data_IF_135016075957
#
_entry.id   IF_135016075957
#
_cell.length_a   1.000
_cell.length_b   1.000
_cell.length_c   1.000
_cell.angle_alpha   90.00
_cell.angle_beta   90.00
_cell.angle_gamma   90.00
#
_symmetry.space_group_name_H-M   'P 1'
#
loop_
_entity.id
_entity.type
_entity.pdbx_description
1 polymer ?
#
# COMPACT_ATOMS: atom_id res chain seq x y z
N UNK A 1 -1.49 9.72 -5.25
CA UNK A 1 -1.01 9.62 -6.54
C UNK A 1 -1.95 9.63 -7.81
N UNK A 2 -2.33 8.43 -7.85
CA UNK A 2 -3.53 8.21 -9.10
C UNK A 2 -4.10 9.57 -9.04
N UNK A 3 -5.09 10.04 -8.23
CA UNK A 3 -5.55 10.88 -7.74
C UNK A 3 -5.13 12.09 -8.45
N UNK A 4 -4.12 12.53 -8.20
CA UNK A 4 -3.48 13.63 -8.37
C UNK A 4 -2.83 13.73 -10.01
N UNK A 5 -2.39 12.52 -10.32
CA UNK A 5 -2.49 12.20 -11.84
C UNK A 5 -3.48 12.38 -12.95
N UNK A 6 -4.56 11.84 -12.38
CA UNK A 6 -5.78 11.42 -13.13
C UNK A 6 -6.42 13.76 -13.50
N UNK A 7 -5.93 14.50 -12.87
CA UNK A 7 -5.95 15.73 -13.28
C UNK A 7 -5.18 16.59 -14.39
N UNK A 8 -4.16 15.25 -14.54
CA UNK A 8 -3.40 16.23 -15.31
C UNK A 8 -3.05 15.28 -16.64
N UNK A 9 -3.21 13.85 -16.53
CA UNK A 9 -2.46 12.80 -17.90
C UNK A 9 -4.06 12.05 -18.43
N UNK A 10 -3.57 11.60 -19.17
CA UNK A 10 -4.83 10.33 -19.55
C UNK A 10 -4.59 8.93 -19.20
N UNK A 11 -5.04 8.60 -18.47
CA UNK A 11 -4.71 7.53 -17.27
C UNK A 11 -4.72 6.58 -18.25
N UNK A 12 -5.44 6.01 -19.42
CA UNK A 12 -5.68 4.88 -20.37
C UNK A 12 -4.17 4.74 -21.05
N UNK A 13 -3.67 5.71 -20.77
CA UNK A 13 -2.52 5.62 -21.56
C UNK A 13 -1.27 5.38 -20.77
N UNK A 14 -1.37 4.69 -19.60
CA UNK A 14 -0.72 4.66 -18.42
C UNK A 14 -0.79 2.82 -17.83
N UNK A 15 0.56 2.74 -17.56
CA UNK A 15 0.17 0.95 -16.87
C UNK A 15 0.45 1.18 -15.32
N UNK A 16 -0.46 0.50 -14.64
CA UNK A 16 -0.92 0.47 -13.33
C UNK A 16 -0.35 -1.02 -12.74
N UNK A 17 0.79 -0.70 -11.44
CA UNK A 17 0.88 -2.36 -10.95
C UNK A 17 0.94 -1.88 -9.71
N UNK A 18 0.73 -3.11 -8.88
CA UNK A 18 0.59 -3.17 -7.13
C UNK A 18 1.64 -4.35 -6.90
N UNK A 19 2.38 -4.27 -6.03
CA UNK A 19 3.21 -5.30 -4.89
C UNK A 19 2.61 -5.57 -4.28
N UNK A 20 2.19 -7.03 -3.99
CA UNK A 20 1.90 -7.87 -3.12
C UNK A 20 2.72 -8.71 -2.14
N UNK A 21 2.46 -8.88 -0.97
CA UNK A 21 3.44 -9.28 -0.09
C UNK A 21 3.06 -10.82 0.20
N UNK A 22 1.80 -11.20 -0.07
CA UNK A 22 1.42 -12.39 -0.30
C UNK A 22 1.68 -12.92 -1.63
N UNK A 23 1.49 -14.56 -2.04
CA UNK A 23 1.31 -14.88 -3.40
C UNK A 23 -0.03 -14.81 -3.90
N UNK A 24 -1.02 -14.26 -2.94
CA UNK A 24 -2.66 -14.39 -3.54
C UNK A 24 -2.75 -12.84 -2.62
N UNK A 25 -3.51 -11.69 -3.01
CA UNK A 25 -3.58 -10.75 -2.80
C UNK A 25 -5.08 -10.94 -1.68
N UNK A 26 -4.89 -10.30 -0.62
CA UNK A 26 -6.04 -10.58 0.64
C UNK A 26 -7.21 -9.82 0.13
N UNK A 27 -8.49 -10.02 0.54
CA UNK A 27 -9.33 -10.12 -0.68
C UNK A 27 -10.18 -8.16 0.10
N UNK A 28 -9.81 -8.33 1.49
CA UNK A 28 -9.50 -6.80 1.82
C UNK A 28 -8.52 -5.62 0.74
N UNK A 29 -7.90 -5.67 0.26
CA UNK A 29 -6.82 -5.37 -0.84
C UNK A 29 -6.89 -5.13 -2.28
N UNK A 30 -7.90 -6.70 -2.05
CA UNK A 30 -8.03 -6.96 -3.66
C UNK A 30 -9.30 -5.87 -3.97
N UNK A 31 -10.42 -5.86 -2.90
CA UNK A 31 -11.69 -5.36 -2.71
C UNK A 31 -11.51 -3.26 -2.88
N UNK A 32 -10.05 -3.28 -2.50
CA UNK A 32 -9.62 -2.04 -2.41
C UNK A 32 -9.16 -1.76 -3.60
N UNK A 33 -8.08 -2.44 -4.64
CA UNK A 33 -7.77 -2.02 -5.67
C UNK A 33 -8.81 -2.27 -6.47
N UNK A 34 -9.81 -3.04 -6.30
CA UNK A 34 -11.22 -2.59 -7.63
C UNK A 34 -11.92 -1.66 -8.00
N UNK A 35 -11.91 -0.90 -6.19
CA UNK A 35 -12.88 0.36 -6.04
C UNK A 35 -11.52 2.07 -6.61
N UNK A 36 -10.50 1.35 -6.98
CA UNK A 36 -9.72 2.08 -7.55
C UNK A 36 -9.74 2.40 -9.32
N UNK A 37 -9.58 0.91 -9.65
CA UNK A 37 -9.75 0.61 -10.87
C UNK A 37 -10.94 1.09 -11.41
N UNK A 38 -12.30 0.49 -10.88
CA UNK A 38 -13.50 1.27 -11.30
C UNK A 38 -13.83 3.09 -11.07
N UNK A 39 -12.80 3.94 -9.76
CA UNK A 39 -13.32 4.74 -10.11
C UNK A 39 -12.39 5.87 -11.01
N UNK A 40 -11.20 5.41 -11.36
CA UNK A 40 -10.37 5.93 -12.39
C UNK A 40 -10.10 5.33 -13.93
N UNK A 41 -11.82 4.29 -14.19
CA UNK A 41 -11.39 3.40 -14.88
C UNK A 41 -10.02 3.02 -15.91
N UNK A 42 -9.28 2.29 -14.59
CA UNK A 42 -7.82 1.80 -15.11
C UNK A 42 -8.13 0.07 -14.97
N UNK A 43 -6.79 -0.69 -15.14
CA UNK A 43 -6.87 -1.77 -14.32
C UNK A 43 -5.28 -1.32 -13.95
N UNK A 44 -4.92 -2.37 -12.75
CA UNK A 44 -3.67 -3.06 -11.78
C UNK A 44 -3.53 -3.90 -11.84
N UNK A 45 -2.38 -3.96 -12.81
CA UNK A 45 -1.62 -5.73 -13.07
C UNK A 45 -1.29 -6.01 -11.46
N UNK A 46 -1.20 -7.09 -11.07
CA UNK A 46 -0.48 -7.46 -9.66
C UNK A 46 0.58 -8.24 -9.79
N UNK A 47 1.12 -7.90 -9.05
CA UNK A 47 3.07 -8.89 -8.89
C UNK A 47 3.12 -9.27 -7.59
N UNK A 48 4.06 -10.45 -7.56
CA UNK A 48 4.35 -10.59 -6.04
C UNK A 48 5.53 -10.00 -6.08
N UNK A 49 5.67 -9.31 -4.45
CA UNK A 49 6.79 -8.94 -4.04
C UNK A 49 8.44 -9.47 -4.47
N UNK A 50 8.96 -8.74 -5.35
CA UNK A 50 10.66 -9.00 -5.67
C UNK A 50 11.16 -9.46 -4.80
N UNK A 51 11.47 -9.10 -3.40
CA UNK A 51 11.89 -9.20 -1.92
C UNK A 51 11.70 -10.79 -1.66
N UNK A 52 11.19 -11.31 -2.02
CA UNK A 52 10.40 -12.95 -1.87
C UNK A 52 11.05 -13.88 -3.00
N UNK A 53 11.53 -13.23 -4.09
CA UNK A 53 11.71 -13.85 -5.22
C UNK A 53 13.62 -13.48 -5.68
N UNK A 54 14.44 -13.15 -4.19
CA UNK A 54 15.65 -11.95 -4.16
C UNK A 54 15.86 -11.31 -5.08
N UNK A 55 14.93 -10.38 -5.75
CA UNK A 55 15.37 -9.73 -6.70
C UNK A 55 15.29 -8.40 -5.80
N UNK A 56 16.26 -7.20 -6.29
CA UNK A 56 16.10 -5.68 -5.69
C UNK A 56 14.53 -5.14 -6.42
N UNK A 57 14.28 -4.50 -5.40
CA UNK A 57 13.21 -3.53 -5.75
C UNK A 57 13.26 -2.74 -7.28
N UNK A 58 14.32 -2.20 -7.55
CA UNK A 58 15.22 -1.57 -8.88
C UNK A 58 14.89 -2.56 -9.69
N UNK A 59 15.48 -4.01 -9.75
CA UNK A 59 15.18 -4.89 -10.67
C UNK A 59 13.69 -5.44 -11.47
N UNK A 60 13.20 -5.47 -10.13
CA UNK A 60 11.40 -5.59 -10.55
C UNK A 60 11.08 -4.74 -11.43
N UNK A 61 10.96 -3.25 -11.01
CA UNK A 61 10.77 -2.11 -11.83
C UNK A 61 11.23 -2.30 -12.54
N UNK A 62 12.60 -2.09 -13.81
CA UNK A 62 13.13 -2.12 -14.90
C UNK A 62 12.33 -3.61 -15.37
N UNK A 63 12.28 -4.65 -15.14
CA UNK A 63 11.37 -5.50 -15.57
C UNK A 63 10.26 -5.34 -16.20
N UNK A 64 9.51 -5.13 -15.23
CA UNK A 64 7.74 -4.67 -15.48
C UNK A 64 7.64 -3.11 -16.77
N UNK A 65 9.11 -2.22 -16.43
CA UNK A 65 8.95 -1.36 -17.39
C UNK A 65 9.39 -1.94 -19.11
N UNK A 66 10.57 -2.76 -18.97
CA UNK A 66 10.55 -3.26 -20.02
C UNK A 66 9.58 -4.26 -21.12
N UNK A 67 9.09 -4.61 -20.00
CA UNK A 67 7.46 -5.59 -20.35
C UNK A 67 6.49 -5.22 -21.16
N UNK A 68 6.12 -3.66 -20.51
CA UNK A 68 5.16 -3.07 -20.67
C UNK A 68 5.38 -1.45 -21.38
N UNK A 69 6.84 -1.80 -21.99
CA UNK A 69 7.45 -0.55 -23.12
C UNK A 69 7.31 1.17 -22.20
N UNK A 70 7.34 0.95 -21.05
CA UNK A 70 6.96 2.12 -20.28
C UNK A 70 8.80 3.27 -20.50
N UNK A 71 9.00 4.18 -20.23
CA UNK A 71 10.11 4.89 -19.90
C UNK A 71 10.68 4.81 -18.99
N UNK A 72 9.77 5.65 -17.98
CA UNK A 72 9.91 5.89 -16.50
C UNK A 72 8.78 4.87 -15.45
N UNK A 73 8.94 5.14 -14.04
CA UNK A 73 8.02 4.29 -13.26
C UNK A 73 8.15 5.51 -12.17
N UNK A 74 6.40 6.15 -12.29
CA UNK A 74 5.94 6.70 -11.22
C UNK A 74 6.11 5.91 -9.82
N UNK A 75 6.30 6.66 -8.65
CA UNK A 75 6.43 5.73 -7.66
C UNK A 75 6.10 7.14 -6.70
N UNK A 76 5.04 6.58 -5.65
CA UNK A 76 4.83 6.97 -4.18
C UNK A 76 5.91 7.52 -3.21
N UNK A 77 6.87 7.81 -3.30
CA UNK A 77 8.22 7.97 -2.01
C UNK A 77 8.34 9.22 -1.51
N UNK A 78 8.40 9.49 -0.72
CA UNK A 78 8.32 10.55 0.06
C UNK A 78 9.97 10.60 0.88
N UNK A 79 10.45 11.46 0.83
CA UNK A 79 11.61 12.26 1.64
C UNK A 79 11.74 11.61 3.32
N UNK A 80 9.92 11.95 3.27
CA UNK A 80 10.35 11.62 5.05
C UNK A 80 9.38 10.52 5.48
N UNK A 81 9.36 9.32 4.26
CA UNK A 81 8.64 8.20 5.04
C UNK A 81 9.70 7.29 5.70
N UNK A 82 11.63 7.64 5.68
CA UNK A 82 12.28 6.85 5.56
C UNK A 82 14.03 7.76 5.73
N UNK A 83 14.35 7.46 6.47
CA UNK A 83 16.23 7.90 6.32
C UNK A 83 16.81 7.31 4.66
N UNK A 84 16.23 5.82 4.30
CA UNK A 84 16.53 5.35 3.40
C UNK A 84 16.37 5.94 2.08
N UNK A 85 15.24 6.28 2.15
CA UNK A 85 14.17 6.71 0.59
C UNK A 85 14.03 8.46 0.87
N UNK A 86 14.60 9.25 2.00
CA UNK A 86 15.28 10.67 2.55
C UNK A 86 16.95 10.40 1.52
N UNK A 87 17.95 9.59 2.08
CA UNK A 87 18.89 8.94 1.21
C UNK A 87 18.65 9.15 -0.69
N UNK A 88 18.24 8.29 -1.04
CA UNK A 88 17.58 7.79 -2.08
C UNK A 88 17.18 8.95 -3.20
N UNK A 89 16.63 9.95 -2.31
CA UNK A 89 15.65 11.34 -3.25
C UNK A 89 16.50 12.30 -2.61
N UNK A 90 17.29 12.85 -1.73
CA UNK A 90 18.28 14.09 -2.04
C UNK A 90 18.75 14.38 -3.21
N UNK A 91 19.33 13.75 -4.12
CA UNK A 91 20.03 14.16 -5.16
C UNK A 91 19.57 14.47 -5.91
N UNK A 92 18.02 14.48 -5.82
CA UNK A 92 16.87 14.06 -6.90
C UNK A 92 15.98 15.44 -6.88
N UNK A 93 15.72 16.95 -6.73
CA UNK A 93 15.28 18.05 -6.39
C UNK A 93 13.98 18.11 -7.30
N UNK A 94 14.15 17.75 -8.25
CA UNK A 94 12.74 17.32 -8.81
C UNK A 94 12.32 16.31 -9.04
N UNK A 95 12.31 15.02 -8.23
CA UNK A 95 11.97 13.67 -7.70
C UNK A 95 12.33 12.96 -8.43
N UNK A 96 12.99 13.20 -10.14
CA UNK A 96 13.54 12.51 -10.92
C UNK A 96 14.82 12.16 -10.62
N UNK A 97 14.65 10.11 -10.66
CA UNK A 97 16.42 9.69 -10.92
C UNK A 97 16.19 8.67 -12.48
N UNK A 98 16.63 9.75 -13.16
CA UNK A 98 17.39 9.32 -14.86
C UNK A 98 17.77 7.80 -14.76
N UNK A 99 18.99 7.69 -14.03
CA UNK A 99 19.47 6.88 -13.47
C UNK A 99 18.79 5.39 -13.66
N UNK A 100 17.70 5.47 -12.41
CA UNK A 100 17.05 4.44 -12.15
C UNK A 100 15.56 4.37 -12.64
N UNK A 101 15.54 5.22 -13.72
CA UNK A 101 14.04 5.63 -14.43
C UNK A 101 12.75 5.45 -13.47
N UNK A 102 13.37 6.44 -12.47
CA UNK A 102 11.73 6.54 -12.02
C UNK A 102 11.85 8.16 -11.57
N UNK A 103 10.42 8.45 -11.08
CA UNK A 103 9.92 9.77 -10.64
C UNK A 103 9.21 9.95 -9.32
N UNK A 104 8.97 10.34 -8.92
CA UNK A 104 8.47 10.38 -7.27
C UNK A 104 7.28 12.31 -7.66
N UNK A 105 6.67 12.11 -7.85
CA UNK A 105 5.61 13.24 -7.97
C UNK A 105 5.33 13.92 -6.36
N UNK A 106 5.27 12.84 -5.30
CA UNK A 106 4.97 13.28 -3.76
C UNK A 106 6.33 13.65 -2.99
N UNK A 107 7.27 13.49 -4.03
CA UNK A 107 8.46 13.73 -3.23
C UNK A 107 8.92 14.43 -1.49
N UNK A 108 8.36 15.98 -1.91
CA UNK A 108 8.34 16.63 -0.86
C UNK A 108 7.02 16.51 0.27
N UNK A 109 6.36 15.59 -0.05
CA UNK A 109 4.98 15.90 0.94
C UNK A 109 5.08 15.13 2.54
N UNK A 110 4.69 15.74 3.16
CA UNK A 110 4.62 14.98 4.30
C UNK A 110 3.29 14.11 4.74
N UNK A 111 3.22 13.29 5.33
CA UNK A 111 1.90 12.37 5.80
C UNK A 111 1.05 13.42 6.34
N UNK A 112 1.04 14.40 6.80
CA UNK A 112 -0.02 15.03 7.32
C UNK A 112 -0.88 15.74 5.83
N UNK A 113 0.33 16.25 4.88
CA UNK A 113 -0.47 16.91 3.58
C UNK A 113 -0.85 15.72 2.61
N UNK A 114 -0.86 14.28 2.71
CA UNK A 114 -1.32 13.37 2.00
C UNK A 114 -2.52 12.74 2.77
N UNK A 115 -2.79 13.00 3.86
CA UNK A 115 -4.34 12.98 5.03
C UNK A 115 -5.09 13.97 4.99
N UNK A 116 -4.58 15.40 4.64
CA UNK A 116 -5.28 16.44 4.17
C UNK A 116 -5.62 16.52 3.02
N UNK A 117 -5.11 15.92 1.72
CA UNK A 117 -5.49 15.95 0.63
C UNK A 117 -6.17 14.99 0.57
N UNK A 118 -6.21 13.89 0.79
CA UNK A 118 -7.15 12.65 0.88
C UNK A 118 -8.76 13.05 1.45
N UNK A 119 -8.11 13.82 2.42
CA UNK A 119 -9.74 14.42 3.41
C UNK A 119 -10.38 15.10 2.48
N UNK A 120 -9.45 16.33 1.80
CA UNK A 120 -10.57 17.56 0.56
C UNK A 120 -10.81 16.87 -0.28
N UNK A 121 -10.84 15.89 -0.65
CA UNK A 121 -10.78 14.94 -2.02
C UNK A 121 -11.93 14.07 -1.82
N UNK A 122 -12.10 13.87 -0.53
CA UNK A 122 -12.78 12.61 -0.11
C UNK A 122 -12.59 11.15 -0.80
N UNK A 123 -11.05 11.04 -1.16
CA UNK A 123 -10.32 9.30 -1.14
C UNK A 123 -10.61 8.67 -0.59
N UNK A 124 -11.09 7.39 -0.30
CA UNK A 124 -11.02 6.57 0.49
C UNK A 124 -9.55 5.90 0.55
N UNK A 125 -8.66 5.86 1.86
CA UNK A 125 -7.49 5.47 1.82
C UNK A 125 -7.44 3.71 1.88
N UNK A 126 -6.38 2.93 1.87
CA UNK A 126 -6.25 2.00 1.98
C UNK A 126 -6.77 1.54 3.69
N UNK A 127 -7.16 0.34 4.28
CA UNK A 127 -7.70 0.53 5.39
C UNK A 127 -6.47 0.42 6.35
N UNK A 128 -5.39 0.69 6.16
CA UNK A 128 -4.58 0.47 7.35
C UNK A 128 -4.32 1.59 7.73
N UNK A 129 -4.83 2.68 6.85
CA UNK A 129 -3.95 3.92 7.63
C UNK A 129 -5.26 4.29 8.10
N UNK A 130 -6.20 3.60 8.27
CA UNK A 130 -7.37 4.35 9.04
C UNK A 130 -7.28 3.45 10.85
N UNK A 131 -6.21 2.56 10.96
CA UNK A 131 -5.80 2.05 11.94
C UNK A 131 -4.72 2.76 12.72
N UNK A 132 -4.00 3.71 12.52
CA UNK A 132 -3.23 5.07 12.41
C UNK A 132 -1.85 4.35 12.23
N UNK A 133 -1.79 3.10 11.24
CA UNK A 133 -0.28 3.12 10.36
C UNK A 133 -0.08 3.95 9.70
N UNK A 134 0.97 4.57 9.57
CA UNK A 134 1.67 5.89 9.38
C UNK A 134 2.45 4.90 7.40
N UNK A 135 2.39 3.42 7.48
CA UNK A 135 2.60 2.66 6.62
C UNK A 135 1.88 1.47 6.54
N UNK A 136 2.40 0.72 5.06
CA UNK A 136 1.27 -0.43 4.79
C UNK A 136 1.85 -1.49 5.60
N UNK A 137 0.77 -2.46 6.03
CA UNK A 137 0.64 -3.16 7.19
C UNK A 137 1.95 -4.07 7.30
N UNK A 138 2.99 -4.24 6.35
CA UNK A 138 3.99 -5.29 6.78
C UNK A 138 5.32 -4.43 7.69
N UNK A 139 4.92 -3.38 8.41
CA UNK A 139 5.85 -2.95 9.11
C UNK A 139 4.93 -3.12 10.67
N UNK A 140 3.67 -3.70 10.76
CA UNK A 140 3.29 -4.40 12.25
C UNK A 140 3.64 -5.63 11.85
N UNK A 141 4.85 -6.27 12.02
CA UNK A 141 5.54 -7.42 12.23
C UNK A 141 4.49 -8.09 13.13
N UNK A 142 4.31 -8.24 14.26
CA UNK A 142 3.97 -9.53 14.98
C UNK A 142 2.43 -8.85 15.33
N UNK A 143 1.91 -7.77 15.44
CA UNK A 143 0.33 -7.04 15.15
C UNK A 143 -0.05 -6.96 14.37
N UNK A 144 -0.05 -7.45 13.25
CA UNK A 144 -0.66 -7.70 11.80
C UNK A 144 -1.64 -8.55 11.50
N UNK A 145 -1.10 -9.87 12.39
CA UNK A 145 -2.34 -11.31 12.85
C UNK A 145 -3.29 -10.42 13.29
N UNK A 146 -3.46 -9.74 14.25
CA UNK A 146 -4.22 -9.29 15.23
C UNK A 146 -5.30 -8.15 14.53
N UNK A 147 -4.83 -7.42 13.85
CA UNK A 147 -5.27 -6.27 13.23
C UNK A 147 -6.02 -6.96 11.77
N UNK A 148 -5.78 -7.98 11.44
CA UNK A 148 -6.56 -8.66 10.14
C UNK A 148 -7.38 -9.01 10.83
N UNK A 149 -7.51 -9.73 11.64
CA UNK A 149 -8.86 -11.01 12.63
C UNK A 149 -9.21 -10.24 13.40
N UNK A 150 -9.45 -9.37 13.67
CA UNK A 150 -10.29 -8.18 14.53
C UNK A 150 -10.80 -6.94 13.66
N UNK A 151 -10.00 -6.58 13.38
CA UNK A 151 -10.20 -4.83 12.34
C UNK A 151 -10.64 -5.01 11.05
N UNK A 152 -10.08 -6.19 10.27
CA UNK A 152 -10.32 -6.05 8.82
C UNK A 152 -11.41 -6.97 8.41
N UNK A 153 -11.29 -8.74 8.84
CA UNK A 153 -12.27 -9.68 8.56
C UNK A 153 -11.39 -10.59 9.01
N UNK A 154 -12.13 -11.74 9.74
CA UNK A 154 -11.40 -13.53 9.35
C UNK A 154 -11.27 -14.17 8.42
N UNK A 155 -12.32 -13.48 7.12
CA UNK A 155 -11.51 -13.99 5.85
C UNK A 155 -10.10 -14.02 5.43
N UNK A 156 -9.92 -12.65 5.50
CA UNK A 156 -8.54 -11.79 5.46
C UNK A 156 -7.18 -12.66 6.27
N UNK A 157 -7.83 -12.83 7.66
CA UNK A 157 -7.04 -13.69 8.45
C UNK A 157 -6.31 -15.10 7.95
N UNK A 158 -8.16 -15.47 7.86
CA UNK A 158 -7.62 -17.31 7.35
C UNK A 158 -7.10 -17.16 5.98
N UNK A 159 -7.18 -16.25 5.13
CA UNK A 159 -6.46 -15.98 3.82
C UNK A 159 -5.12 -16.00 3.96
N UNK A 160 -4.70 -15.21 4.93
CA UNK A 160 -3.12 -14.51 5.58
C UNK A 160 -2.51 -16.28 5.71
N UNK A 161 -3.22 -16.69 7.00
CA UNK A 161 -2.74 -17.98 7.64
C UNK A 161 -2.28 -19.21 6.75
N UNK A 162 -3.39 -19.20 5.78
CA UNK A 162 -3.33 -20.37 4.58
C UNK A 162 -2.19 -20.14 3.67
N UNK A 163 -1.50 -19.16 3.69
CA UNK A 163 -0.13 -18.38 2.79
C UNK A 163 0.81 -18.60 3.49
N UNK A 164 0.89 -18.34 4.98
CA UNK A 164 1.66 -17.94 5.95
C UNK A 164 1.15 -18.48 7.25
N UNK A 165 1.85 -19.76 7.95
CA UNK A 165 1.42 -20.02 8.96
C UNK A 165 1.84 -19.33 10.30
N UNK A 166 3.00 -18.69 10.19
CA UNK A 166 3.60 -17.92 11.05
C UNK A 166 2.64 -17.05 11.52
N UNK A 167 1.65 -16.55 10.88
CA UNK A 167 0.29 -15.62 11.40
C UNK A 167 -0.25 -15.93 12.32
N UNK A 168 -0.43 -17.22 12.71
CA UNK A 168 -1.27 -17.92 13.54
C UNK A 168 -0.35 -17.86 15.21
N UNK A 169 0.85 -18.25 14.83
CA UNK A 169 2.47 -17.80 15.93
C UNK A 169 1.76 -16.37 16.15
N UNK A 170 1.72 -15.66 15.05
CA UNK A 170 1.88 -14.10 15.64
C UNK A 170 0.71 -13.53 16.60
N UNK A 171 -0.59 -14.11 16.27
CA UNK A 171 -1.58 -14.43 16.31
C UNK A 171 -1.48 -14.75 18.20
N UNK A 172 -1.46 -15.88 18.24
CA UNK A 172 -1.29 -16.22 19.33
C UNK A 172 -0.34 -15.08 20.66
N UNK A 173 0.71 -14.88 19.97
CA UNK A 173 1.41 -13.81 20.68
C UNK A 173 1.21 -12.38 20.62
N UNK A 174 0.72 -12.06 19.91
CA UNK A 174 0.37 -10.73 20.48
C UNK A 174 -1.26 -10.39 20.78
N UNK A 175 -2.17 -11.42 20.76
CA UNK A 175 -3.56 -11.18 21.34
C UNK A 175 -3.74 -10.70 22.24
N UNK A 176 -2.78 -10.66 22.99
CA UNK A 176 -3.04 -10.23 24.16
C UNK A 176 -2.23 -9.10 24.81
N UNK A 177 -1.73 -8.59 23.67
CA UNK A 177 -0.91 -6.93 24.26
C UNK A 177 -1.66 -6.01 24.08
N UNK A 178 -1.13 -5.55 25.15
CA UNK A 178 -1.94 -4.20 25.78
C UNK A 178 -1.97 -3.14 24.29
N UNK A 179 -1.15 -2.78 23.89
CA UNK A 179 -1.50 -1.95 22.74
C UNK A 179 -2.19 -2.69 21.29
N UNK A 180 -2.14 -4.04 21.46
CA UNK A 180 -3.50 -4.54 20.57
C UNK A 180 -4.88 -4.38 20.77
N UNK A 181 -4.59 -4.89 22.06
CA UNK A 181 -5.98 -4.42 23.08
C UNK A 181 -6.49 -3.17 23.40
N UNK A 182 -5.88 -2.42 22.83
CA UNK A 182 -5.88 -0.63 23.10
C UNK A 182 -6.67 -0.42 21.64
N UNK A 183 -5.97 -0.76 20.60
CA UNK A 183 -6.01 -1.06 19.19
C UNK A 183 -7.60 -1.16 18.81
N UNK A 184 -7.73 -2.60 18.82
CA UNK A 184 -9.43 -3.29 18.80
C UNK A 184 -10.24 -2.15 19.70
N UNK A 185 -10.14 -1.94 21.20
CA UNK A 185 -11.27 -1.24 21.68
C UNK A 185 -11.11 0.57 20.92
N UNK A 186 -10.30 0.61 20.49
CA UNK A 186 -10.75 2.02 19.73
C UNK A 186 -11.43 1.98 18.36
N UNK A 187 -11.59 1.23 18.10
CA UNK A 187 -12.15 1.08 17.07
C UNK A 187 -13.33 0.51 16.98
N UNK A 188 -14.22 1.70 15.93
CA UNK A 188 -15.35 1.06 15.15
C UNK A 188 -15.88 -0.59 14.86
N UNK A 189 -16.61 -0.79 15.28
CA UNK A 189 -16.34 -2.40 14.63
C UNK A 189 -16.79 -3.09 13.13
N UNK A 190 -16.13 -3.99 13.08
CA UNK A 190 -15.83 -4.37 11.75
C UNK A 190 -16.82 -4.10 10.45
N UNK A 191 -17.91 -3.71 10.82
CA UNK A 191 -19.15 -3.08 9.48
C UNK A 191 -18.68 -1.49 9.27
N UNK A 192 -17.85 -0.91 9.88
CA UNK A 192 -17.93 0.69 10.09
C UNK A 192 -16.38 0.61 8.51
N UNK A 193 -15.56 -0.28 8.86
CA UNK A 193 -14.08 -0.23 8.59
C UNK A 193 -14.65 0.06 6.92
N UNK A 194 -15.55 -0.94 6.51
CA UNK A 194 -16.01 -0.95 4.99
C UNK A 194 -17.51 -0.56 4.65
N UNK A 195 -18.10 0.69 5.00
CA UNK A 195 -19.27 0.86 4.56
C UNK A 195 -19.48 0.68 2.74
N UNK A 196 -19.95 -0.69 2.60
CA UNK A 196 -20.49 -0.39 0.99
C UNK A 196 -21.96 -0.19 0.92
N UNK A 197 -20.73 1.37 0.65
CA UNK A 197 -21.64 2.63 0.09
C UNK A 197 -21.33 2.67 -1.51
N UNK A 198 -22.65 2.12 -1.84
CA UNK A 198 -23.13 2.40 -3.52
C UNK A 198 -22.50 3.58 -4.15
#
# INVERSE_FOLDING_TARGET
MIDIASRFIDLSRHNFFYFTFYPVVLPYKARYLQRIERKYGIRIDIHENPVKSGLKQSEAFARIRESCGAELTGIGYKIYDSLQRRAILKGHEDGINEKCRFFCPMRDWTNKQVKAYAKAHALQLAPEYSFGATREMDEFSGMRAVVLRHLISEEDYQCAKAQDPRIEVDYERFKDDPECKALTERMPGKDTAFPDRQ
#
